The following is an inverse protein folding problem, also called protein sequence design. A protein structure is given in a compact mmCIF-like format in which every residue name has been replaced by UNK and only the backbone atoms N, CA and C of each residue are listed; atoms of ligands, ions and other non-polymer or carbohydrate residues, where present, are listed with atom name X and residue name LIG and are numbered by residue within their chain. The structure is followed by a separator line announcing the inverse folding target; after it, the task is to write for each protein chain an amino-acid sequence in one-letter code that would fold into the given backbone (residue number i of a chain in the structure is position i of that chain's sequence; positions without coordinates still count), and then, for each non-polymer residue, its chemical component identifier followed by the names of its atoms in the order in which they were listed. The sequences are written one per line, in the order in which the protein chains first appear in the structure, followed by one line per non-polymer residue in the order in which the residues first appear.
data_IF_181179168194
#
_entry.id   IF_181179168194
#
_cell.length_a   1.000
_cell.length_b   1.000
_cell.length_c   1.000
_cell.angle_alpha   90.00
_cell.angle_beta   90.00
_cell.angle_gamma   90.00
#
_symmetry.space_group_name_H-M   'P 1'
#
loop_
_entity.id
_entity.type
_entity.pdbx_description
1 polymer ?
#
# COMPACT_ATOMS: atom_id res chain seq x y z
N UNK A 1 15.52 -3.70 8.09
CA UNK A 1 14.99 -4.35 6.46
C UNK A 1 15.75 -5.19 5.96
N UNK A 2 16.22 -6.43 5.40
CA UNK A 2 16.91 -6.55 4.69
C UNK A 2 15.94 -6.39 3.12
N UNK A 3 16.63 -6.10 2.46
CA UNK A 3 15.70 -5.58 0.97
C UNK A 3 15.36 -7.27 0.60
N UNK A 4 14.03 -7.95 0.46
CA UNK A 4 13.51 -8.60 0.37
C UNK A 4 13.59 -8.90 -1.41
N UNK A 5 13.55 -7.69 -1.99
CA UNK A 5 13.15 -7.05 -3.51
C UNK A 5 14.28 -5.92 -3.77
N UNK A 6 15.41 -7.33 -5.00
CA UNK A 6 16.25 -6.43 -5.53
C UNK A 6 16.21 -5.36 -6.39
N UNK A 7 14.36 -5.29 -7.06
CA UNK A 7 13.59 -4.41 -8.02
C UNK A 7 12.89 -3.49 -7.46
N UNK A 8 12.65 -3.66 -6.03
CA UNK A 8 11.42 -2.50 -5.71
C UNK A 8 11.75 -1.08 -6.26
N UNK A 9 11.14 -0.51 -7.04
CA UNK A 9 11.02 0.84 -7.27
C UNK A 9 9.44 1.79 -6.32
N UNK A 10 10.58 2.22 -5.31
CA UNK A 10 9.87 3.09 -4.15
C UNK A 10 9.03 4.01 -5.17
N UNK A 11 7.67 4.17 -4.43
CA UNK A 11 7.03 5.66 -5.17
C UNK A 11 7.30 6.91 -4.32
N UNK A 12 8.62 7.87 -4.53
CA UNK A 12 9.07 8.80 -4.11
C UNK A 12 8.36 9.78 -4.10
N UNK A 13 7.88 10.54 -2.44
CA UNK A 13 6.93 11.49 -2.76
C UNK A 13 5.73 11.31 -2.64
N UNK A 14 5.33 10.11 -2.47
CA UNK A 14 3.84 9.66 -2.11
C UNK A 14 3.15 10.18 -0.73
N UNK A 15 4.06 10.22 -0.03
CA UNK A 15 4.09 11.29 1.90
C UNK A 15 3.90 12.54 1.57
N UNK A 16 3.77 13.35 0.27
CA UNK A 16 3.93 14.64 -0.09
C UNK A 16 2.24 15.09 -0.73
N UNK A 17 1.68 13.67 -1.60
CA UNK A 17 0.01 14.09 -2.08
C UNK A 17 -0.32 14.05 -1.09
N UNK A 18 -1.66 14.59 -1.39
CA UNK A 18 -3.19 14.59 -0.91
C UNK A 18 -3.51 12.94 -0.88
N UNK A 19 -4.60 12.68 0.51
CA UNK A 19 -4.70 11.66 0.72
C UNK A 19 -5.46 10.94 -0.50
N UNK A 20 -6.89 11.77 -1.49
CA UNK A 20 -6.97 11.20 -2.65
C UNK A 20 -6.05 10.86 -3.76
N UNK A 21 -4.96 11.80 -3.87
CA UNK A 21 -4.02 11.72 -5.34
C UNK A 21 -3.37 10.24 -4.93
N UNK A 22 -3.04 10.28 -3.63
CA UNK A 22 -2.60 8.94 -2.97
C UNK A 22 -3.35 7.67 -2.97
N UNK A 23 -4.63 7.80 -2.88
CA UNK A 23 -5.64 7.07 -2.81
C UNK A 23 -5.80 6.57 -4.70
N UNK A 24 -6.06 7.29 -5.29
CA UNK A 24 -5.60 7.39 -6.81
C UNK A 24 -4.56 6.75 -7.16
N UNK A 25 -3.33 6.95 -7.11
CA UNK A 25 -2.03 6.05 -7.50
C UNK A 25 -2.03 4.49 -7.20
N UNK A 26 -2.34 4.37 -5.56
CA UNK A 26 -2.44 3.15 -4.97
C UNK A 26 -3.35 2.00 -5.82
N UNK A 27 -4.43 2.59 -5.89
CA UNK A 27 -5.68 1.86 -6.74
C UNK A 27 -5.22 1.57 -8.10
N UNK A 28 -4.75 2.75 -9.02
CA UNK A 28 -4.26 2.40 -9.95
C UNK A 28 -3.04 0.95 -10.00
N UNK A 29 -2.09 1.23 -8.86
CA UNK A 29 -0.42 0.02 -8.92
C UNK A 29 -1.84 -0.94 -7.98
N UNK A 30 -2.96 -1.15 -7.28
CA UNK A 30 -3.32 -2.02 -6.77
C UNK A 30 -3.89 -3.60 -8.35
N UNK A 31 -4.76 -2.25 -8.75
CA UNK A 31 -5.14 -2.75 -10.19
C UNK A 31 -3.93 -3.64 -11.02
N UNK A 32 -2.88 -2.88 -11.28
CA UNK A 32 -1.59 -3.62 -12.11
C UNK A 32 -0.89 -4.67 -11.48
N UNK A 33 -1.06 -4.91 -9.73
CA UNK A 33 -0.61 -5.69 -8.80
C UNK A 33 -1.31 -6.47 -8.42
N UNK A 34 -0.57 -7.86 -8.57
CA UNK A 34 -1.33 -9.45 -7.98
C UNK A 34 -1.44 -9.93 -6.67
N UNK A 35 -0.46 -9.32 -5.89
CA UNK A 35 0.12 -9.56 -4.72
C UNK A 35 0.11 -8.49 -3.60
N UNK A 36 -0.35 -8.31 -3.02
CA UNK A 36 0.14 -6.80 -1.79
C UNK A 36 0.92 -7.86 -0.32
N UNK A 37 1.99 -6.56 -0.28
CA UNK A 37 2.22 -6.74 1.18
C UNK A 37 3.01 -5.44 1.80
N UNK A 38 1.91 -5.87 2.94
CA UNK A 38 1.51 -4.90 3.83
C UNK A 38 2.32 -4.51 5.30
N UNK A 39 2.81 -3.84 5.76
CA UNK A 39 3.80 -3.82 6.77
C UNK A 39 3.26 -3.08 7.89
N UNK A 40 3.77 -2.52 8.90
CA UNK A 40 3.32 -1.95 10.45
C UNK A 40 4.66 -1.77 10.75
N UNK A 41 5.43 -0.24 10.68
CA UNK A 41 6.64 -0.53 11.19
C UNK A 41 6.57 0.44 12.70
N UNK A 42 5.12 -0.14 13.81
CA UNK A 42 4.97 0.84 15.03
C UNK A 42 4.46 -0.05 15.78
N UNK A 43 4.55 0.04 17.45
CA UNK A 43 3.92 -0.98 18.38
C UNK A 43 2.85 -0.25 18.82
N UNK A 44 2.16 0.77 18.55
CA UNK A 44 0.67 1.42 18.61
C UNK A 44 -0.55 0.40 18.60
N UNK A 45 -1.17 0.44 19.16
CA UNK A 45 -2.86 -0.08 18.87
C UNK A 45 -3.63 1.06 18.08
N UNK A 46 -3.31 2.21 17.61
CA UNK A 46 -3.96 3.29 16.62
C UNK A 46 -3.15 2.69 15.66
N UNK A 47 -2.22 2.49 15.44
CA UNK A 47 -1.11 1.85 14.45
C UNK A 47 -1.99 0.72 13.83
N UNK A 48 -1.97 -0.34 14.42
CA UNK A 48 -2.93 -1.67 14.21
C UNK A 48 -4.16 -1.23 13.81
N UNK A 49 -5.07 -0.79 14.38
CA UNK A 49 -6.28 0.03 13.74
C UNK A 49 -6.39 0.84 12.25
N UNK A 50 -5.02 1.68 12.18
CA UNK A 50 -4.99 2.03 10.93
C UNK A 50 -4.16 1.50 9.76
N UNK A 51 -3.59 0.31 10.25
CA UNK A 51 -2.65 -0.30 9.03
C UNK A 51 -3.91 -1.16 8.75
N UNK A 52 -4.79 -1.87 9.66
CA UNK A 52 -5.41 -2.90 9.22
C UNK A 52 -6.89 -2.38 8.38
N UNK A 53 -7.03 -1.06 8.84
CA UNK A 53 -7.85 0.09 7.49
C UNK A 53 -7.51 0.26 6.44
N UNK A 54 -6.22 0.29 6.21
CA UNK A 54 -5.36 0.35 4.87
C UNK A 54 -4.77 -0.83 4.46
N UNK A 55 -4.92 -1.90 5.01
CA UNK A 55 -4.58 -3.44 4.20
C UNK A 55 -5.66 -3.53 3.44
N UNK A 56 -6.93 -3.88 4.31
CA UNK A 56 -8.19 -3.53 3.49
C UNK A 56 -8.69 -2.71 2.73
N UNK A 57 -8.47 -2.20 2.46
CA UNK A 57 -8.64 -0.98 1.31
C UNK A 57 -7.96 -0.88 0.27
N UNK A 58 -6.66 -1.47 0.56
CA UNK A 58 -5.44 -2.30 -0.83
C UNK A 58 -6.19 -3.43 -1.09
N UNK A 59 -6.50 -4.83 -0.38
CA UNK A 59 -7.32 -6.18 -0.68
C UNK A 59 -8.47 -5.25 -1.98
N UNK A 60 -9.05 -4.42 -1.12
CA UNK A 60 -10.22 -3.81 -1.96
C UNK A 60 -10.11 -3.87 -3.53
N UNK A 61 -8.90 -2.90 -3.57
CA UNK A 61 -7.86 -2.48 -4.96
C UNK A 61 -7.65 -3.60 -5.68
N UNK A 62 -6.77 -4.34 -5.03
CA UNK A 62 -6.72 -5.94 -5.97
C UNK A 62 -7.57 -6.49 -6.88
N UNK A 63 -8.85 -6.34 -5.12
CA UNK A 63 -9.87 -7.64 -5.86
C UNK A 63 -10.76 -6.89 -6.92
N UNK A 64 -10.79 -5.84 -6.77
CA UNK A 64 -11.58 -4.64 -7.70
C UNK A 64 -11.11 -5.02 -9.29
N UNK A 65 -12.83 -5.74 -9.91
CA UNK A 65 -12.89 -6.84 -11.03
C UNK A 65 -14.05 -5.19 -12.27
N UNK A 66 -14.20 -4.55 -11.39
CA UNK A 66 -15.04 -3.51 -11.91
C UNK A 66 -15.17 -2.21 -11.72
N UNK A 67 -15.27 -1.19 -12.59
CA UNK A 67 -15.08 0.26 -12.11
C UNK A 67 -15.48 0.73 -11.54
N UNK A 68 -16.94 0.60 -10.71
CA UNK A 68 -17.81 0.67 -9.48
C UNK A 68 -16.92 0.13 -8.45
N UNK A 69 -16.52 -1.30 -8.17
CA UNK A 69 -15.12 -1.66 -7.18
C UNK A 69 -14.30 -0.53 -7.10
N UNK A 70 -13.67 -0.25 -7.88
CA UNK A 70 -12.47 0.11 -8.04
C UNK A 70 -12.51 1.70 -7.57
N UNK A 71 -13.59 2.36 -7.91
CA UNK A 71 -14.01 3.71 -7.53
C UNK A 71 -14.38 3.35 -5.89
N UNK A 72 -15.22 1.96 -5.47
CA UNK A 72 -15.31 2.20 -4.14
C UNK A 72 -14.03 1.55 -3.12
N UNK A 73 -12.88 0.93 -4.03
CA UNK A 73 -11.67 0.83 -3.18
C UNK A 73 -11.02 2.00 -3.39
N UNK A 74 -11.21 3.12 -4.36
CA UNK A 74 -10.01 4.28 -4.08
C UNK A 74 -10.82 5.27 -2.88
N UNK A 75 -12.14 5.17 -2.77
CA UNK A 75 -12.82 6.30 -1.40
C UNK A 75 -12.85 5.77 -0.95
N UNK A 76 -12.44 4.22 -0.31
CA UNK A 76 -12.20 3.29 1.21
C UNK A 76 -10.14 3.81 1.31
N UNK A 77 -9.69 3.61 0.57
CA UNK A 77 -8.17 3.86 0.35
C UNK A 77 -7.86 5.55 0.51
N UNK A 78 -8.40 6.38 0.40
CA UNK A 78 -8.38 7.99 0.60
C UNK A 78 -8.90 7.80 2.16
N UNK A 79 -9.74 7.16 2.61
CA UNK A 79 -10.49 7.63 3.73
C UNK A 79 -9.07 6.69 4.47
N UNK A 80 -9.01 5.58 4.29
CA UNK A 80 -7.94 4.98 5.50
C UNK A 80 -5.93 6.01 5.29
N UNK A 81 -5.98 6.50 4.09
CA UNK A 81 -5.18 7.52 3.95
C UNK A 81 -5.40 8.55 4.53
N UNK A 82 -6.13 9.24 4.80
CA UNK A 82 -6.62 10.47 5.90
C UNK A 82 -6.34 9.94 7.53
N UNK A 83 -6.91 8.84 7.71
CA UNK A 83 -7.31 8.43 9.26
C UNK A 83 -5.44 8.24 9.65
N UNK A 84 -4.57 7.72 8.68
CA UNK A 84 -3.41 7.21 8.82
C UNK A 84 -2.49 8.50 9.07
N UNK A 85 -2.45 9.97 8.35
CA UNK A 85 -2.22 10.90 7.90
C UNK A 85 -2.83 11.78 9.68
N UNK A 86 -3.86 11.59 9.83
CA UNK A 86 -4.45 12.09 11.32
C UNK A 86 -3.88 11.50 12.80
N UNK A 87 -3.48 10.14 12.51
CA UNK A 87 -3.03 9.32 13.60
C UNK A 87 -1.38 9.86 13.66
N UNK A 88 -1.39 10.22 12.56
CA UNK A 88 0.55 10.95 12.42
C UNK A 88 1.78 9.97 11.83
N UNK A 89 1.02 8.61 11.30
CA UNK A 89 1.43 8.00 10.17
C UNK A 89 1.74 8.36 8.88
N UNK A 90 3.19 7.84 8.28
CA UNK A 90 2.95 7.95 6.88
C UNK A 90 2.97 6.40 6.07
N UNK A 91 2.52 6.36 4.67
CA UNK A 91 2.73 5.57 3.69
C UNK A 91 3.75 5.54 2.71
N UNK A 92 4.54 4.69 3.15
CA UNK A 92 5.84 4.17 1.95
C UNK A 92 5.24 3.58 1.19
N UNK A 93 4.90 2.90 0.01
CA UNK A 93 4.43 2.18 -1.04
C UNK A 93 5.44 2.32 -2.22
N UNK A 94 5.81 1.13 -2.81
CA UNK A 94 6.36 0.56 -3.81
C UNK A 94 5.79 -1.06 -4.60
N UNK A 95 5.95 -0.73 -6.10
CA UNK A 95 6.06 -1.76 -6.62
C UNK A 95 7.45 -2.84 -6.93
N UNK A 96 7.45 -3.96 -6.81
CA UNK A 96 8.59 -4.85 -7.27
C UNK A 96 7.95 -6.42 -8.00
N UNK A 97 9.16 -6.80 -8.69
CA UNK A 97 8.25 -8.59 -8.21
C UNK A 97 8.88 -9.50 -8.77
N UNK A 98 8.23 -10.37 -8.27
CA UNK A 98 8.89 -11.44 -7.50
C UNK A 98 8.84 -12.99 -9.22
N UNK A 99 9.29 -13.32 -8.68
CA UNK A 99 9.64 -14.66 -9.21
C UNK A 99 8.70 -15.80 -8.84
N UNK A 100 7.57 -16.24 -9.57
CA UNK A 100 6.88 -17.15 -8.93
C UNK A 100 7.37 -18.50 -10.38
N UNK A 101 7.55 -19.98 -9.74
CA UNK A 101 7.45 -21.18 -10.91
C UNK A 101 5.81 -21.40 -11.17
N UNK A 102 5.52 -20.77 -12.48
CA UNK A 102 4.52 -20.92 -12.62
C UNK A 102 4.50 -22.26 -13.51
N UNK A 103 3.49 -23.19 -14.02
CA UNK A 103 3.14 -24.28 -15.25
C UNK A 103 3.94 -24.27 -16.44
N UNK A 104 4.19 -23.14 -16.91
CA UNK A 104 5.37 -22.75 -17.83
C UNK A 104 6.76 -22.26 -17.95
N UNK A 105 6.95 -22.34 -16.49
CA UNK A 105 8.21 -22.32 -16.17
C UNK A 105 8.02 -20.36 -15.13
N UNK A 106 9.53 -19.51 -14.88
CA UNK A 106 9.26 -18.66 -13.92
C UNK A 106 8.62 -17.15 -14.81
N UNK A 107 7.66 -16.65 -13.96
CA UNK A 107 6.62 -15.82 -14.30
C UNK A 107 7.15 -15.01 -13.22
N UNK A 108 7.03 -13.43 -13.72
CA UNK A 108 7.28 -12.20 -12.97
C UNK A 108 5.54 -12.00 -12.53
N UNK A 109 5.41 -11.87 -10.88
CA UNK A 109 4.30 -11.35 -10.51
C UNK A 109 4.54 -9.76 -10.07
N UNK A 110 3.69 -8.60 -10.56
CA UNK A 110 3.87 -7.65 -9.85
C UNK A 110 2.70 -7.95 -8.53
N UNK A 111 4.09 -6.78 -7.39
CA UNK A 111 3.86 -7.17 -5.93
C UNK A 111 3.43 -5.55 -5.89
N UNK A 112 2.20 -5.21 -5.23
CA UNK A 112 2.54 -4.05 -4.15
C UNK A 112 2.73 -3.92 -2.95
N UNK A 113 4.05 -3.05 -2.34
CA UNK A 113 4.67 -3.26 -1.04
C UNK A 113 4.19 -2.24 -0.90
N UNK A 114 3.39 -2.46 0.70
CA UNK A 114 3.61 -0.68 1.32
C UNK A 114 3.57 -0.86 2.80
N UNK A 115 4.24 0.09 3.32
CA UNK A 115 4.42 -0.22 4.80
C UNK A 115 4.39 1.20 5.50
N UNK A 116 3.28 1.07 6.62
CA UNK A 116 3.01 2.25 7.22
C UNK A 116 4.26 2.53 8.56
N UNK A 117 4.98 3.65 8.77
CA UNK A 117 5.68 3.79 9.37
C UNK A 117 4.97 5.30 9.85
N UNK A 118 5.24 5.43 11.58
CA UNK A 118 5.40 6.48 12.40
C UNK A 118 5.94 7.59 11.66
N UNK A 119 5.15 8.68 11.09
CA UNK A 119 5.76 9.92 11.04
C UNK A 119 6.44 10.05 12.32
N UNK A 120 7.87 10.30 11.94
CA UNK A 120 8.74 11.15 13.13
C UNK A 120 8.49 12.00 13.93
N UNK A 121 6.89 12.49 13.94
CA UNK A 121 6.54 13.77 15.03
C UNK A 121 6.47 13.24 16.53
N UNK A 122 7.44 12.58 16.67
CA UNK A 122 7.12 12.31 18.35
C UNK A 122 8.67 11.66 19.23
N UNK A 123 9.52 12.01 17.95
CA UNK A 123 10.99 11.89 19.20
C UNK A 123 10.58 13.06 19.96
N UNK A 124 11.08 13.68 21.25
CA UNK A 124 11.25 14.66 22.24
C UNK A 124 12.30 15.32 21.60
#
# INVERSE_FOLDING_TARGET
MQQRYPDERRLEGLERLDPREQARLLNALAHEARLIEFAVDSSGEDAQAVGAALERALELAVDADSESEAQQAQAALADALDAVKHAGFAVSAGVSHVEVEGALGLTQMPVLTAVLEANGCGAR
#
